data_IF_966111737819
#
_entry.id   IF_966111737819
#
_cell.length_a   1.000
_cell.length_b   1.000
_cell.length_c   1.000
_cell.angle_alpha   90.00
_cell.angle_beta   90.00
_cell.angle_gamma   90.00
#
_symmetry.space_group_name_H-M   'P 1'
#
loop_
_entity.id
_entity.type
_entity.pdbx_description
1 polymer ?
#
# COMPACT_ATOMS: atom_id res chain seq x y z
N UNK A 1 -9.20 -21.99 4.90
CA UNK A 1 -8.21 -21.20 5.64
C UNK A 1 -7.36 -20.51 4.90
N UNK A 2 -7.71 -19.02 4.68
CA UNK A 2 -7.05 -18.66 3.58
C UNK A 2 -5.80 -17.81 4.39
N UNK A 3 -4.36 -18.62 4.35
CA UNK A 3 -3.32 -18.30 4.93
C UNK A 3 -2.69 -17.26 3.54
N UNK A 4 -2.43 -16.02 4.38
CA UNK A 4 -1.56 -15.07 3.50
C UNK A 4 -0.26 -15.75 3.07
N UNK A 5 -0.02 -16.30 2.48
CA UNK A 5 1.26 -16.84 1.77
C UNK A 5 2.34 -15.57 1.08
N UNK A 6 3.59 -15.86 2.14
CA UNK A 6 4.42 -14.70 1.68
C UNK A 6 5.11 -15.11 0.22
N UNK A 7 5.91 -14.21 -0.74
CA UNK A 7 5.42 -12.75 -0.15
C UNK A 7 4.46 -12.52 -0.66
N UNK A 8 3.92 -11.59 0.61
CA UNK A 8 1.99 -10.66 0.24
C UNK A 8 2.72 -9.72 -0.91
N UNK A 9 1.54 -9.87 -1.88
CA UNK A 9 1.84 -8.72 -2.72
C UNK A 9 0.98 -7.51 -2.18
N UNK A 10 1.66 -6.41 -2.38
CA UNK A 10 1.42 -4.57 -1.48
C UNK A 10 1.31 -3.91 -2.72
N UNK A 11 0.89 -2.67 -2.71
CA UNK A 11 0.89 -1.21 -3.82
C UNK A 11 1.31 -0.36 -2.78
N UNK A 12 2.80 0.24 -3.43
CA UNK A 12 3.02 1.60 -2.56
C UNK A 12 2.47 2.70 -3.37
N UNK A 13 2.31 4.07 -2.57
CA UNK A 13 1.86 5.04 -3.07
C UNK A 13 2.87 6.01 -2.23
N UNK A 14 3.37 6.85 -3.39
CA UNK A 14 4.97 7.46 -2.88
C UNK A 14 5.59 8.81 -4.05
N UNK A 15 5.71 10.00 -3.42
CA UNK A 15 6.01 10.48 -4.70
C UNK A 15 7.73 10.56 -4.99
N UNK A 16 8.10 9.88 -4.12
CA UNK A 16 9.71 10.02 -4.41
C UNK A 16 10.91 8.53 -4.13
N UNK A 17 11.16 8.34 -5.77
CA UNK A 17 11.60 6.79 -6.08
C UNK A 17 12.50 6.69 -4.84
N UNK A 18 13.70 6.95 -4.58
CA UNK A 18 14.51 7.28 -3.74
C UNK A 18 14.20 7.07 -2.39
N UNK A 19 12.93 6.90 -2.03
CA UNK A 19 12.76 6.30 -0.99
C UNK A 19 11.85 5.15 -0.83
N UNK A 20 10.61 4.91 -1.88
CA UNK A 20 9.95 4.03 -2.42
C UNK A 20 10.98 2.74 -2.73
N UNK A 21 12.21 2.61 -3.31
CA UNK A 21 12.92 1.59 -3.56
C UNK A 21 13.57 0.62 -2.25
N UNK A 22 14.43 1.69 -1.45
CA UNK A 22 14.71 1.36 -0.09
C UNK A 22 13.80 0.70 0.63
N UNK A 23 12.24 1.33 1.09
CA UNK A 23 11.11 0.60 1.33
C UNK A 23 10.73 -0.97 0.68
N UNK A 24 10.85 -0.83 -0.22
CA UNK A 24 10.17 -2.04 -0.46
C UNK A 24 11.51 -3.16 -0.60
N UNK A 25 12.72 -2.83 -0.82
CA UNK A 25 14.01 -3.69 -0.07
C UNK A 25 13.81 -3.84 1.39
N UNK A 26 13.69 -3.08 2.29
CA UNK A 26 13.21 -3.19 3.50
C UNK A 26 11.97 -4.40 3.88
N UNK A 27 11.40 -3.84 3.08
CA UNK A 27 9.92 -5.29 3.80
C UNK A 27 9.87 -6.60 2.76
N UNK A 28 11.04 -6.86 1.90
CA UNK A 28 11.48 -8.42 1.66
C UNK A 28 11.62 -8.97 2.94
N UNK A 29 11.53 -10.32 2.84
CA UNK A 29 10.99 -11.24 1.71
C UNK A 29 9.82 -11.38 2.12
N UNK A 30 9.06 -11.00 3.25
CA UNK A 30 7.96 -11.20 3.77
C UNK A 30 6.70 -10.68 2.86
N UNK A 31 6.68 -9.75 2.32
CA UNK A 31 5.99 -8.56 1.63
C UNK A 31 6.76 -7.89 0.39
N UNK A 32 5.76 -8.13 -1.27
CA UNK A 32 6.36 -7.65 -1.91
C UNK A 32 5.56 -6.23 -2.86
N UNK A 33 6.50 -5.28 -3.40
CA UNK A 33 5.47 -4.05 -3.44
C UNK A 33 5.55 -4.79 -4.73
N UNK A 34 4.09 -4.94 -5.70
CA UNK A 34 4.17 -5.17 -6.78
C UNK A 34 3.74 -3.92 -7.70
N UNK A 35 3.63 -2.67 -7.20
CA UNK A 35 3.24 -1.64 -8.20
C UNK A 35 3.78 -0.39 -7.16
N UNK A 36 4.27 0.55 -7.45
CA UNK A 36 4.97 1.93 -7.12
C UNK A 36 4.26 3.01 -7.60
N UNK A 37 3.43 3.62 -7.28
CA UNK A 37 2.47 4.30 -7.64
C UNK A 37 2.86 6.01 -7.12
N UNK A 38 3.40 6.91 -8.18
CA UNK A 38 3.79 8.15 -7.97
C UNK A 38 2.78 9.34 -7.82
N UNK A 39 1.66 9.42 -8.59
CA UNK A 39 0.62 10.41 -9.19
C UNK A 39 -0.50 10.17 -8.75
N UNK A 40 -1.56 10.89 -8.06
CA UNK A 40 -2.82 10.80 -7.95
C UNK A 40 -3.71 10.49 -9.30
N UNK A 41 -3.14 10.67 -10.47
CA UNK A 41 -3.82 10.47 -11.41
C UNK A 41 -3.09 8.88 -11.56
N UNK A 42 -2.22 8.28 -11.42
CA UNK A 42 -2.05 7.20 -12.05
C UNK A 42 -3.01 6.32 -10.64
N UNK A 43 -2.97 6.48 -9.55
CA UNK A 43 -3.30 6.10 -7.88
C UNK A 43 -4.92 5.81 -8.59
N UNK A 44 -5.71 6.28 -9.57
CA UNK A 44 -7.31 6.60 -10.13
C UNK A 44 -7.16 5.44 -11.18
N UNK A 45 -6.51 5.43 -12.06
CA UNK A 45 -6.19 4.70 -13.27
C UNK A 45 -5.97 3.03 -12.85
N UNK A 46 -5.12 2.88 -11.81
CA UNK A 46 -3.97 1.51 -11.71
C UNK A 46 -5.28 0.99 -10.49
N UNK A 47 -5.18 1.40 -9.22
CA UNK A 47 -5.79 0.95 -8.04
C UNK A 47 -6.71 -0.20 -8.66
N UNK A 48 -8.20 0.38 -9.49
CA UNK A 48 -9.18 -0.05 -9.46
C UNK A 48 -8.84 -1.48 -10.43
N UNK A 49 -8.26 -1.48 -11.21
CA UNK A 49 -7.68 -3.19 -11.56
C UNK A 49 -6.76 -3.69 -11.26
N UNK A 50 -5.33 -3.27 -10.57
CA UNK A 50 -4.97 -4.00 -9.30
C UNK A 50 -6.00 -4.45 -7.79
N UNK A 51 -6.91 -3.90 -7.36
CA UNK A 51 -7.78 -4.23 -6.45
C UNK A 51 -8.93 -5.68 -7.03
N UNK A 52 -8.93 -5.46 -8.26
CA UNK A 52 -9.58 -6.41 -9.49
C UNK A 52 -9.16 -8.43 -9.34
N UNK A 53 -7.65 -7.55 -8.92
CA UNK A 53 -6.24 -8.65 -9.28
C UNK A 53 -5.94 -9.06 -10.99
N UNK A 54 -6.31 -7.57 -11.55
CA UNK A 54 -5.69 -7.72 -12.94
C UNK A 54 -4.80 -6.62 -13.00
N UNK A 55 -4.07 -6.31 -14.45
CA UNK A 55 -2.55 -5.45 -14.42
C UNK A 55 -3.11 -4.24 -14.26
N UNK A 56 -2.34 -3.20 -14.09
CA UNK A 56 -2.84 -1.85 -14.22
C UNK A 56 -2.57 -1.88 -15.68
N UNK A 57 -3.62 -0.84 -16.58
CA UNK A 57 -3.46 -0.66 -18.06
C UNK A 57 -2.45 0.41 -17.99
N UNK A 58 -1.51 1.44 -17.19
CA UNK A 58 -0.83 2.33 -17.26
C UNK A 58 0.74 1.32 -17.04
N UNK A 59 1.50 1.88 -18.11
CA UNK A 59 3.22 1.31 -17.91
C UNK A 59 3.74 1.80 -16.80
N UNK A 60 4.68 0.96 -15.76
CA UNK A 60 5.10 1.70 -14.61
C UNK A 60 5.96 3.17 -14.84
N UNK A 61 5.62 3.56 -14.49
CA UNK A 61 6.47 4.96 -14.01
C UNK A 61 7.63 4.85 -13.84
N UNK A 62 8.17 4.13 -13.20
CA UNK A 62 9.77 3.74 -11.98
C UNK A 62 10.10 2.05 -12.04
N UNK A 63 10.66 2.09 -11.68
CA UNK A 63 11.38 -0.05 -11.35
C UNK A 63 11.01 -0.30 -10.11
N UNK A 64 10.27 0.59 -8.94
CA UNK A 64 10.32 -0.36 -7.62
C UNK A 64 9.37 -1.23 -7.37
N UNK A 65 8.70 -1.51 -8.39
CA UNK A 65 7.27 -2.94 -8.55
C UNK A 65 8.17 -4.01 -9.13
N UNK A 66 7.58 -5.05 -8.69
CA UNK A 66 8.10 -6.61 -8.92
C UNK A 66 7.09 -6.69 -10.24
N UNK A 67 6.20 -6.07 -10.86
CA UNK A 67 4.92 -6.17 -11.47
C UNK A 67 4.47 -7.49 -11.41
N UNK A 68 4.65 -8.26 -10.36
CA UNK A 68 3.78 -9.94 -10.03
C UNK A 68 2.35 -9.71 -9.94
N UNK A 69 1.59 -9.67 -10.80
CA UNK A 69 -0.15 -9.44 -10.36
C UNK A 69 -0.67 -10.78 -10.77
N UNK A 70 0.25 -11.55 -10.76
CA UNK A 70 -0.78 -13.52 -10.22
C UNK A 70 -1.46 -13.70 -8.77
N UNK A 71 -1.01 -12.83 -8.03
CA UNK A 71 -1.63 -12.91 -6.74
C UNK A 71 -2.26 -11.74 -6.43
N UNK A 72 -4.14 -11.36 -5.63
CA UNK A 72 -3.95 -10.34 -4.99
C UNK A 72 -3.55 -9.50 -3.91
N UNK A 73 -3.50 -8.66 -4.41
CA UNK A 73 -2.91 -7.24 -3.69
C UNK A 73 -3.37 -7.42 -1.98
N UNK A 74 -3.17 -7.23 -1.25
CA UNK A 74 -3.53 -7.37 -0.17
C UNK A 74 -3.33 -5.96 1.24
N UNK A 75 -2.42 -5.01 0.47
CA UNK A 75 -2.25 -3.94 1.25
C UNK A 75 -2.32 -2.78 0.10
N UNK A 76 -2.65 -1.74 0.38
CA UNK A 76 -2.33 -0.44 -0.03
C UNK A 76 -1.80 0.65 0.65
N UNK A 77 -0.50 1.00 0.62
CA UNK A 77 0.40 2.24 1.89
C UNK A 77 0.25 3.06 1.38
N UNK A 78 -0.26 4.43 1.78
CA UNK A 78 0.13 5.96 1.16
C UNK A 78 1.39 6.17 2.40
N UNK A 79 2.48 6.53 1.14
CA UNK A 79 3.49 7.51 2.18
C UNK A 79 3.16 8.91 2.47
N UNK A 80 3.43 9.65 3.52
CA UNK A 80 3.19 10.97 3.58
C UNK A 80 3.44 12.05 2.78
N UNK A 81 4.00 11.73 1.32
CA UNK A 81 3.99 12.98 0.02
C UNK A 81 2.55 12.89 -0.01
N UNK A 82 1.97 11.86 -0.11
CA UNK A 82 -0.11 12.26 -0.39
C UNK A 82 -0.70 12.41 0.96
N UNK A 83 -1.45 13.22 0.88
CA UNK A 83 -2.48 14.09 2.23
C UNK A 83 -3.62 12.79 2.40
N UNK A 84 -3.71 13.06 3.62
CA UNK A 84 -4.49 11.94 4.08
C UNK A 84 -5.86 11.70 3.26
N UNK A 85 -6.04 13.22 3.07
CA UNK A 85 -7.16 13.60 2.09
C UNK A 85 -7.50 12.74 0.71
N UNK A 86 -6.59 12.45 -0.07
CA UNK A 86 -6.68 12.16 -1.04
C UNK A 86 -6.30 10.53 -0.68
N UNK A 87 -5.54 9.54 0.19
CA UNK A 87 -5.93 8.17 0.60
C UNK A 87 -7.17 8.04 0.99
N UNK A 88 -8.27 8.68 1.95
CA UNK A 88 -9.31 9.03 2.01
C UNK A 88 -10.17 8.70 0.77
N UNK A 89 -10.01 9.85 -0.13
CA UNK A 89 -10.54 9.47 -1.61
C UNK A 89 -10.51 8.65 -2.25
N UNK A 90 -9.13 8.20 -2.46
CA UNK A 90 -8.67 6.87 -3.57
C UNK A 90 -9.83 5.62 -2.59
N UNK A 91 -9.63 5.51 -1.07
CA UNK A 91 -10.15 4.32 -0.28
C UNK A 91 -11.68 4.51 -0.64
N UNK A 92 -12.45 5.72 -0.60
CA UNK A 92 -14.05 5.38 -0.42
C UNK A 92 -14.25 5.44 -1.88
N UNK A 93 -13.79 5.25 -2.72
CA UNK A 93 -13.74 5.25 -4.53
C UNK A 93 -13.42 3.57 -4.82
N UNK A 94 -12.68 3.23 -4.15
CA UNK A 94 -12.01 2.07 -5.10
C UNK A 94 -12.07 0.81 -3.77
N UNK A 95 -12.48 1.04 -2.55
CA UNK A 95 -12.33 -0.09 -1.42
C UNK A 95 -13.23 -1.39 -1.92
N UNK A 96 -14.66 -0.80 -2.49
CA UNK A 96 -15.44 -1.89 -2.85
C UNK A 96 -14.97 -2.50 -4.13
N UNK A 97 -13.93 -2.41 -4.97
CA UNK A 97 -13.49 -3.45 -5.79
C UNK A 97 -12.32 -4.03 -5.52
N UNK A 98 -12.45 -4.66 -4.43
CA UNK A 98 -11.00 -5.57 -3.94
C UNK A 98 -12.18 -6.65 -3.62
N UNK A 99 -12.23 -7.84 -4.19
CA UNK A 99 -12.39 -9.48 -4.52
C UNK A 99 -12.10 -9.72 -2.86
N UNK A 100 -10.78 -9.40 -1.98
CA UNK A 100 -10.31 -10.04 -0.77
C UNK A 100 -9.55 -8.79 0.32
N UNK A 101 -10.04 -9.02 1.14
CA UNK A 101 -9.57 -8.31 2.10
C UNK A 101 -7.96 -7.82 1.75
N UNK A 102 -8.32 -6.03 1.76
CA UNK A 102 -6.94 -5.11 1.63
C UNK A 102 -7.13 -4.25 2.82
N UNK A 103 -5.66 -3.84 3.21
CA UNK A 103 -5.42 -2.96 4.10
C UNK A 103 -4.86 -1.58 3.53
N UNK A 104 -5.63 -0.50 3.89
CA UNK A 104 -5.09 0.85 3.65
C UNK A 104 -4.64 1.74 4.60
N UNK A 105 -3.51 1.70 4.30
CA UNK A 105 -2.73 2.65 5.31
C UNK A 105 -2.40 3.91 5.26
N UNK A 106 -2.54 4.91 5.73
CA UNK A 106 -2.29 6.39 5.23
C UNK A 106 -1.86 7.05 6.62
N UNK A 107 -0.83 8.36 5.92
CA UNK A 107 -0.56 8.97 7.39
C UNK A 107 -1.60 10.13 7.98
N UNK A 108 -1.43 10.03 9.14
CA UNK A 108 -2.19 11.36 9.49
C UNK A 108 -1.86 12.18 9.33
N UNK A 109 -3.22 13.47 9.29
CA UNK A 109 -2.66 14.81 8.88
C UNK A 109 -1.86 15.33 9.56
N UNK A 110 -1.76 15.19 10.78
CA UNK A 110 -1.32 15.87 12.16
C UNK A 110 0.30 15.31 11.79
N UNK A 111 0.37 14.31 11.53
CA UNK A 111 2.27 13.38 11.29
C UNK A 111 2.61 14.28 9.70
N UNK A 112 2.39 15.05 9.18
CA UNK A 112 2.41 15.73 7.84
C UNK A 112 3.70 16.64 8.60
N UNK A 113 5.00 16.75 7.88
CA UNK A 113 6.00 18.07 7.89
C UNK A 113 5.70 19.37 7.49
N UNK A 114 6.07 20.37 7.76
CA UNK A 114 6.05 21.70 6.57
C UNK A 114 7.00 21.50 5.76
N UNK A 115 6.23 20.76 4.86
CA UNK A 115 7.01 20.48 3.35
C UNK A 115 7.14 19.64 2.74
N UNK A 116 7.23 19.43 1.81
CA UNK A 116 6.96 18.04 0.27
C UNK A 116 8.58 17.80 0.15
N UNK A 117 9.59 17.70 0.67
CA UNK A 117 10.49 17.56 1.00
C UNK A 117 10.80 16.54 1.88
N UNK A 118 11.60 15.26 2.10
CA UNK A 118 11.49 14.22 2.39
C UNK A 118 12.51 14.65 3.82
N UNK A 119 12.46 14.36 4.98
CA UNK A 119 13.57 14.52 6.00
C UNK A 119 14.85 13.31 5.71
N UNK A 120 15.97 13.76 6.40
CA UNK A 120 16.72 12.42 5.82
C UNK A 120 16.79 11.50 6.41
N UNK A 121 16.79 10.55 5.55
CA UNK A 121 16.61 8.90 6.74
C UNK A 121 15.25 8.54 6.31
N UNK A 122 14.38 9.46 6.00
CA UNK A 122 12.91 8.87 6.33
C UNK A 122 12.63 7.95 5.96
N UNK A 123 13.52 6.60 4.89
CA UNK A 123 12.89 5.65 4.79
C UNK A 123 13.58 4.38 5.78
N UNK A 124 14.20 4.69 6.64
CA UNK A 124 14.40 3.98 8.15
C UNK A 124 13.50 4.05 8.78
N UNK A 125 12.65 5.11 9.27
CA UNK A 125 11.52 5.38 9.47
C UNK A 125 10.26 5.00 9.43
N UNK A 126 9.72 4.83 7.73
CA UNK A 126 8.95 3.92 7.01
C UNK A 126 8.80 2.46 7.09
N UNK A 127 9.67 2.02 7.00
CA UNK A 127 9.95 0.23 6.71
C UNK A 127 9.34 -0.28 8.18
N UNK A 128 9.61 -0.01 9.64
CA UNK A 128 8.98 -0.61 10.71
C UNK A 128 8.00 0.29 10.81
N UNK A 129 7.13 1.01 9.99
CA UNK A 129 6.01 2.07 10.38
C UNK A 129 5.33 0.55 9.61
N UNK A 130 5.57 0.29 8.21
CA UNK A 130 5.10 -0.25 7.08
C UNK A 130 4.79 -1.62 7.50
N UNK A 131 5.96 -2.11 8.30
CA UNK A 131 6.15 -3.62 8.51
C UNK A 131 4.91 -3.82 9.55
N UNK A 132 5.28 -3.01 10.80
CA UNK A 132 4.18 -2.65 11.85
C UNK A 132 2.53 -2.83 11.26
N UNK A 133 2.08 -1.78 10.35
CA UNK A 133 0.63 -2.03 10.11
C UNK A 133 0.60 -3.54 9.46
N UNK A 134 1.39 -3.41 8.54
CA UNK A 134 1.14 -5.19 7.41
C UNK A 134 0.66 -6.52 8.80
N UNK A 135 2.07 -6.45 9.38
CA UNK A 135 2.06 -7.53 10.59
C UNK A 135 1.17 -7.76 11.71
N UNK A 136 0.37 -6.57 11.93
CA UNK A 136 -0.72 -5.80 12.78
C UNK A 136 -2.40 -6.38 11.92
N UNK A 137 -2.16 -6.15 10.53
CA UNK A 137 -3.37 -6.81 9.77
C UNK A 137 -3.03 -7.81 9.68
N UNK A 138 -2.16 -8.87 9.28
CA UNK A 138 -2.10 -9.99 9.11
C UNK A 138 -2.72 -10.84 9.88
N UNK A 139 -2.08 -10.50 11.40
CA UNK A 139 -2.33 -10.62 12.55
C UNK A 139 -4.04 -11.09 12.77
N UNK A 140 -4.57 -9.91 12.39
CA UNK A 140 -6.35 -9.19 12.43
C UNK A 140 -7.35 -10.80 11.19
N UNK A 141 -6.43 -10.76 10.57
CA UNK A 141 -7.43 -11.70 9.01
C UNK A 141 -7.11 -13.10 9.94
N UNK A 142 -5.81 -13.62 10.08
CA UNK A 142 -5.49 -14.69 10.71
C UNK A 142 -6.56 -15.06 11.94
N UNK A 143 -6.89 -13.83 12.86
CA UNK A 143 -8.08 -14.09 14.32
C UNK A 143 -9.23 -14.26 13.86
N UNK A 144 -9.89 -13.28 12.90
CA UNK A 144 -11.03 -13.23 12.58
C UNK A 144 -11.63 -14.00 11.28
N UNK A 145 -10.53 -14.23 10.58
CA UNK A 145 -10.96 -14.46 9.26
C UNK A 145 -11.29 -13.49 8.18
N UNK A 146 -11.27 -14.38 6.74
CA UNK A 146 -11.69 -12.71 5.76
C UNK A 146 -13.11 -12.48 5.88
N UNK A 147 -14.13 -12.91 5.57
CA UNK A 147 -14.76 -12.42 6.44
C UNK A 147 -15.46 -11.31 7.15
N UNK A 148 -14.95 -11.09 8.09
CA UNK A 148 -15.03 -9.91 8.83
C UNK A 148 -13.86 -8.64 8.53
N UNK A 149 -12.80 -9.28 8.34
CA UNK A 149 -12.11 -8.49 7.74
C UNK A 149 -12.37 -7.53 6.12
N UNK A 150 -13.61 -8.16 5.54
CA UNK A 150 -13.84 -7.45 4.38
C UNK A 150 -14.24 -6.26 4.32
N UNK A 151 -14.50 -5.57 5.72
CA UNK A 151 -14.42 -4.07 5.37
C UNK A 151 -13.11 -3.64 5.74
N UNK A 152 -12.27 -3.68 5.29
CA UNK A 152 -10.71 -2.89 5.57
C UNK A 152 -10.85 -1.52 5.80
N UNK A 153 -10.88 -0.95 6.96
CA UNK A 153 -11.21 0.48 7.27
C UNK A 153 -9.63 1.16 6.87
N UNK A 154 -9.97 2.21 6.53
CA UNK A 154 -8.58 3.31 6.22
C UNK A 154 -8.23 3.34 7.78
N UNK A 155 -6.92 2.53 8.24
CA UNK A 155 -5.82 2.67 8.88
C UNK A 155 -4.84 4.06 8.97
N UNK A 156 -5.48 5.21 9.50
CA UNK A 156 -4.24 6.05 9.66
C UNK A 156 -2.92 5.76 10.88
N UNK A 157 -2.29 6.35 10.37
CA UNK A 157 -0.23 6.22 10.76
C UNK A 157 0.45 7.55 11.49
#
# INVERSE_FOLDING_TARGET
MSTLTPPVSIVLVGIHTEIGGPVAEGLRPDWDIVRFIQTFEEAQSDLPYILRGEAPPTAPSNSVGSEDYSRPVRAILFGRGFTQQQAETLYGLYSSEAKVPVLWGAGAAANRGPGTEPPPGVEKVMVPIFRGLLENWKKEVERKGEGEAKKGDLVLY
#
